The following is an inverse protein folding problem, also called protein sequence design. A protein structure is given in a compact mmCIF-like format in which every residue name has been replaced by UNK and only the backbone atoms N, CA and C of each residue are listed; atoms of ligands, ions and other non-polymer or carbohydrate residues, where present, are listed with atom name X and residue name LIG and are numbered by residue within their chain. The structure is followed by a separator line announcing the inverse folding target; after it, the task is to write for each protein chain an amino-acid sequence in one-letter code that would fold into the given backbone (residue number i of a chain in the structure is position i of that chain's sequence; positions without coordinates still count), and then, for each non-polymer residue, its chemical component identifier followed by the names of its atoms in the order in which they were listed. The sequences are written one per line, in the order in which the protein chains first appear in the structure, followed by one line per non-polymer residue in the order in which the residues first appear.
data_IF_750095231406
#
_entry.id   IF_750095231406
#
_cell.length_a   1.000
_cell.length_b   1.000
_cell.length_c   1.000
_cell.angle_alpha   90.00
_cell.angle_beta   90.00
_cell.angle_gamma   90.00
#
_symmetry.space_group_name_H-M   'P 1'
#
loop_
_entity.id
_entity.type
_entity.pdbx_description
1 polymer ?
#
# COMPACT_ATOMS: atom_id res chain seq x y z
N UNK A 1 6.97 -9.48 1.30
CA UNK A 1 7.82 -10.15 1.69
C UNK A 1 6.56 -11.32 0.70
N UNK A 2 7.66 -12.37 0.32
CA UNK A 2 7.18 -13.58 -0.45
C UNK A 2 7.65 -15.21 0.46
N UNK A 3 6.54 -15.34 1.16
CA UNK A 3 6.99 -16.74 1.64
C UNK A 3 6.59 -17.84 0.72
N UNK A 4 7.41 -18.61 0.70
CA UNK A 4 7.23 -19.62 0.29
C UNK A 4 7.30 -20.97 0.24
N UNK A 5 5.76 -21.91 0.75
CA UNK A 5 5.93 -22.81 1.61
C UNK A 5 5.79 -24.28 0.42
N UNK A 6 6.53 -24.73 1.12
CA UNK A 6 6.59 -26.15 0.33
C UNK A 6 6.78 -27.57 1.68
N UNK A 7 5.89 -27.91 1.84
CA UNK A 7 5.53 -29.17 3.24
C UNK A 7 6.11 -30.28 2.50
N UNK A 8 7.35 -30.06 3.31
CA UNK A 8 7.97 -32.01 2.90
C UNK A 8 9.63 -31.66 2.45
N UNK A 9 10.13 -31.91 3.87
CA UNK A 9 11.92 -31.56 3.63
C UNK A 9 12.17 -30.07 3.02
N UNK A 10 11.36 -29.19 2.94
CA UNK A 10 11.09 -27.39 2.95
C UNK A 10 12.12 -27.09 2.96
N UNK A 11 12.64 -26.04 2.87
CA UNK A 11 13.44 -24.81 2.40
C UNK A 11 12.51 -23.44 2.39
N UNK A 12 12.75 -22.58 3.89
CA UNK A 12 12.01 -21.40 3.47
C UNK A 12 12.81 -20.48 2.97
N UNK A 13 12.85 -19.89 2.15
CA UNK A 13 13.53 -18.62 1.56
C UNK A 13 12.98 -17.59 1.65
N UNK A 14 13.21 -16.32 2.87
CA UNK A 14 12.84 -14.93 3.26
C UNK A 14 14.23 -14.20 1.69
N UNK A 15 13.10 -13.56 1.17
CA UNK A 15 13.50 -12.23 0.38
C UNK A 15 13.34 -10.90 0.85
N UNK A 16 14.44 -10.00 0.48
CA UNK A 16 13.63 -8.75 0.94
C UNK A 16 13.55 -8.60 2.48
N UNK A 17 14.26 -9.54 3.56
CA UNK A 17 14.32 -9.00 5.04
C UNK A 17 14.40 -7.67 5.55
N UNK A 18 15.07 -6.86 4.57
CA UNK A 18 15.53 -5.84 5.28
C UNK A 18 14.48 -4.62 4.90
N UNK A 19 13.22 -4.98 4.13
CA UNK A 19 12.06 -4.00 4.13
C UNK A 19 11.33 -4.56 5.42
N UNK A 20 11.35 -5.47 6.19
CA UNK A 20 10.05 -6.09 7.08
C UNK A 20 10.49 -5.05 8.18
N UNK A 21 9.40 -4.44 8.48
CA UNK A 21 9.04 -3.57 9.81
C UNK A 21 9.39 -4.55 10.98
N UNK A 22 8.55 -6.03 10.70
CA UNK A 22 8.47 -6.80 11.94
C UNK A 22 9.67 -7.87 12.30
N UNK A 23 10.97 -7.10 11.47
CA UNK A 23 12.41 -8.11 11.60
C UNK A 23 12.48 -9.10 12.41
N UNK A 24 12.35 -8.65 13.48
CA UNK A 24 12.42 -9.51 15.41
C UNK A 24 11.54 -10.03 15.06
N UNK A 25 10.26 -10.28 15.26
CA UNK A 25 8.86 -10.84 15.15
C UNK A 25 9.43 -12.08 14.17
N UNK A 26 9.81 -11.63 12.78
CA UNK A 26 9.82 -12.29 11.99
C UNK A 26 11.06 -13.90 12.31
N UNK A 27 12.12 -13.02 12.86
CA UNK A 27 13.24 -13.38 13.19
C UNK A 27 13.09 -14.99 13.92
N UNK A 28 12.46 -14.29 15.29
CA UNK A 28 11.72 -15.24 16.19
C UNK A 28 11.06 -16.40 15.90
N UNK A 29 9.89 -16.14 15.34
CA UNK A 29 9.26 -17.20 14.71
C UNK A 29 10.09 -18.16 13.44
N UNK A 30 11.23 -17.58 13.10
CA UNK A 30 12.09 -18.41 12.09
C UNK A 30 13.02 -19.08 12.41
N UNK A 31 13.64 -18.99 13.69
CA UNK A 31 14.00 -19.07 14.58
C UNK A 31 13.52 -20.83 15.11
N UNK A 32 12.39 -20.92 15.46
CA UNK A 32 11.73 -22.22 15.59
C UNK A 32 11.91 -23.67 15.16
N UNK A 33 12.21 -23.40 13.32
CA UNK A 33 12.82 -23.85 12.61
C UNK A 33 13.94 -24.52 12.78
N UNK A 34 14.44 -25.54 11.87
CA UNK A 34 15.72 -26.74 12.09
C UNK A 34 16.81 -26.35 11.02
N UNK A 35 15.96 -26.09 9.56
CA UNK A 35 16.76 -25.56 8.97
C UNK A 35 16.52 -24.00 8.25
N UNK A 36 17.16 -23.21 7.61
CA UNK A 36 16.87 -21.86 7.08
C UNK A 36 17.99 -21.51 6.25
N UNK A 37 17.50 -21.06 5.12
CA UNK A 37 18.29 -20.47 4.39
C UNK A 37 17.81 -18.98 3.70
N UNK A 38 18.37 -18.13 4.31
CA UNK A 38 18.07 -16.48 4.34
C UNK A 38 18.45 -15.73 2.69
N UNK A 39 17.91 -15.15 1.95
CA UNK A 39 18.45 -14.50 1.06
C UNK A 39 18.50 -12.57 1.48
N UNK A 40 19.06 -11.79 1.72
CA UNK A 40 19.48 -10.83 1.88
C UNK A 40 20.40 -9.77 0.85
N UNK A 41 20.40 -8.79 0.19
CA UNK A 41 21.02 -7.83 -0.50
C UNK A 41 21.72 -7.00 0.92
N UNK A 42 23.51 -7.07 0.62
CA UNK A 42 24.14 -6.74 1.56
C UNK A 42 23.57 -6.03 2.61
N UNK A 43 23.45 -6.33 3.69
CA UNK A 43 22.93 -5.37 4.91
C UNK A 43 23.55 -5.76 5.83
N UNK A 44 24.19 -4.83 6.67
CA UNK A 44 25.00 -5.24 7.99
C UNK A 44 24.50 -5.62 9.06
N UNK A 45 23.17 -5.67 9.10
CA UNK A 45 22.19 -5.87 10.46
C UNK A 45 21.88 -7.08 10.71
N UNK A 46 21.86 -8.57 9.87
CA UNK A 46 21.53 -9.40 9.50
C UNK A 46 22.38 -10.38 10.06
N UNK A 47 23.95 -9.93 10.34
CA UNK A 47 25.30 -10.79 10.38
C UNK A 47 25.38 -11.09 11.89
N UNK A 48 24.63 -9.90 12.63
CA UNK A 48 25.29 -10.08 14.31
C UNK A 48 23.89 -11.15 15.03
N UNK A 49 22.34 -11.61 14.45
CA UNK A 49 21.63 -12.52 15.09
C UNK A 49 21.80 -14.02 14.19
N UNK A 50 22.33 -14.02 13.66
CA UNK A 50 22.29 -15.12 12.84
C UNK A 50 23.71 -16.04 12.45
N UNK A 51 24.59 -17.05 13.17
CA UNK A 51 25.14 -17.95 12.42
C UNK A 51 24.62 -18.37 11.15
N UNK A 52 24.88 -17.08 10.21
CA UNK A 52 25.17 -17.64 8.60
C UNK A 52 26.36 -17.62 7.78
N UNK A 53 26.81 -18.65 7.47
CA UNK A 53 28.11 -19.28 6.76
C UNK A 53 27.43 -18.82 5.47
N UNK A 54 27.46 -17.26 4.84
CA UNK A 54 27.71 -16.90 3.59
C UNK A 54 29.20 -16.98 3.30
N UNK A 55 28.90 -18.60 2.49
CA UNK A 55 29.87 -18.61 1.11
C UNK A 55 30.12 -17.64 0.82
N UNK A 56 31.12 -17.18 0.80
CA UNK A 56 31.39 -15.54 -0.02
C UNK A 56 32.57 -16.36 -0.25
N UNK A 57 32.65 -17.19 -1.56
CA UNK A 57 34.00 -17.30 -2.52
C UNK A 57 33.12 -16.62 -3.73
N UNK A 58 33.27 -15.62 -3.84
CA UNK A 58 33.47 -14.24 -5.31
C UNK A 58 32.99 -14.98 -6.33
N UNK A 59 31.34 -15.23 -6.27
CA UNK A 59 30.42 -15.68 -6.88
C UNK A 59 30.61 -14.77 -8.76
N UNK A 60 31.24 -15.44 -9.38
CA UNK A 60 31.16 -15.21 -10.51
C UNK A 60 30.32 -15.14 -11.21
N UNK A 61 29.39 -13.92 -11.03
CA UNK A 61 28.08 -13.44 -11.44
C UNK A 61 28.20 -13.60 -12.61
N UNK A 62 29.24 -13.11 -13.64
CA UNK A 62 29.70 -12.79 -15.08
C UNK A 62 28.95 -14.35 -15.69
N UNK A 63 29.52 -15.30 -14.99
CA UNK A 63 29.18 -16.46 -15.38
C UNK A 63 27.91 -17.21 -15.40
N UNK A 64 27.35 -16.92 -14.42
CA UNK A 64 25.88 -16.69 -14.30
C UNK A 64 25.11 -15.80 -14.91
N UNK A 65 25.12 -15.06 -15.37
CA UNK A 65 24.30 -13.84 -16.26
C UNK A 65 24.96 -14.60 -17.76
N UNK A 66 25.90 -14.89 -17.96
CA UNK A 66 26.13 -15.89 -19.68
C UNK A 66 25.47 -17.03 -19.29
N UNK A 67 25.41 -18.21 -18.29
CA UNK A 67 24.57 -19.14 -18.46
C UNK A 67 22.48 -18.66 -18.30
N UNK A 68 22.21 -17.78 -17.35
CA UNK A 68 20.92 -16.78 -17.58
C UNK A 68 20.45 -16.26 -19.34
N UNK A 69 21.87 -16.03 -19.93
CA UNK A 69 22.09 -14.98 -21.40
C UNK A 69 21.67 -16.10 -21.91
N UNK A 70 22.09 -17.56 -21.89
CA UNK A 70 22.26 -18.43 -23.57
C UNK A 70 20.53 -19.96 -22.95
N UNK A 71 20.50 -19.15 -22.21
CA UNK A 71 18.93 -19.83 -21.28
C UNK A 71 17.89 -18.99 -22.18
N UNK A 72 17.57 -17.87 -21.90
CA UNK A 72 16.97 -16.89 -22.22
C UNK A 72 16.78 -16.51 -24.00
N UNK A 73 18.15 -16.56 -24.73
CA UNK A 73 18.09 -15.66 -26.07
C UNK A 73 17.70 -16.54 -26.86
N UNK A 74 17.40 -17.86 -26.27
CA UNK A 74 16.78 -19.45 -26.59
C UNK A 74 15.27 -18.90 -27.06
N UNK A 75 14.69 -17.82 -26.44
CA UNK A 75 13.40 -17.64 -26.29
C UNK A 75 13.05 -16.72 -27.32
N UNK A 76 14.51 -15.21 -27.67
CA UNK A 76 13.75 -14.76 -28.58
C UNK A 76 14.26 -15.32 -30.07
N UNK A 77 13.61 -14.34 -31.38
CA UNK A 77 13.41 -14.98 -32.54
C UNK A 77 14.98 -14.32 -33.56
N UNK A 78 16.05 -14.14 -32.58
CA UNK A 78 17.56 -13.85 -33.15
C UNK A 78 17.81 -15.10 -33.70
N UNK A 79 18.34 -14.92 -35.03
CA UNK A 79 19.15 -15.87 -35.98
C UNK A 79 20.62 -15.63 -36.23
N UNK A 80 21.49 -16.67 -36.52
CA UNK A 80 22.28 -16.35 -37.00
C UNK A 80 23.80 -15.28 -36.48
N UNK A 81 24.44 -14.89 -37.08
CA UNK A 81 25.37 -13.74 -36.08
C UNK A 81 25.14 -12.92 -35.76
N UNK A 82 23.68 -12.11 -35.82
CA UNK A 82 22.73 -11.11 -34.76
C UNK A 82 22.86 -12.17 -33.25
N UNK A 83 22.90 -12.80 -33.65
CA UNK A 83 22.39 -13.86 -31.76
C UNK A 83 23.42 -13.54 -31.32
N UNK A 84 24.46 -14.09 -32.28
CA UNK A 84 25.84 -13.89 -31.14
C UNK A 84 26.02 -12.87 -31.06
N UNK A 85 25.71 -11.73 -31.90
CA UNK A 85 26.12 -10.05 -31.41
C UNK A 85 25.67 -9.62 -30.09
N UNK A 86 24.25 -9.94 -30.31
CA UNK A 86 23.33 -9.57 -29.04
C UNK A 86 24.17 -9.86 -28.10
N UNK A 87 24.40 -11.33 -27.71
CA UNK A 87 25.04 -12.18 -26.87
C UNK A 87 25.99 -11.63 -26.28
N UNK A 88 27.06 -11.50 -27.48
CA UNK A 88 28.71 -10.72 -26.72
C UNK A 88 28.38 -9.44 -25.95
N UNK A 89 27.18 -8.32 -26.86
CA UNK A 89 27.02 -7.07 -26.25
C UNK A 89 26.44 -6.83 -24.94
N UNK A 90 25.75 -7.69 -24.89
CA UNK A 90 25.17 -7.94 -23.33
C UNK A 90 26.23 -8.97 -22.65
N UNK A 91 26.86 -9.62 -23.42
CA UNK A 91 27.37 -10.27 -21.63
C UNK A 91 28.89 -9.29 -21.06
N UNK A 92 29.23 -8.55 -22.33
CA UNK A 92 30.56 -7.23 -21.96
C UNK A 92 29.86 -6.41 -21.19
N UNK A 93 28.75 -5.91 -21.15
CA UNK A 93 28.28 -4.75 -20.97
C UNK A 93 27.66 -5.21 -19.91
N UNK A 94 27.43 -6.58 -19.17
CA UNK A 94 26.75 -6.91 -17.81
C UNK A 94 26.77 -6.22 -16.81
N UNK A 95 28.04 -6.58 -16.56
CA UNK A 95 28.77 -5.54 -15.19
C UNK A 95 28.10 -6.01 -13.73
N UNK A 96 27.67 -7.34 -13.55
CA UNK A 96 26.93 -7.99 -12.69
C UNK A 96 25.78 -7.38 -12.56
N UNK A 97 24.57 -6.95 -13.55
CA UNK A 97 23.94 -6.43 -13.32
C UNK A 97 22.79 -7.30 -14.35
N UNK A 98 22.47 -8.55 -13.62
CA UNK A 98 21.31 -9.20 -14.15
C UNK A 98 20.17 -8.52 -15.03
N UNK A 99 19.50 -7.33 -14.09
CA UNK A 99 18.13 -6.54 -14.39
C UNK A 99 18.34 -5.85 -15.50
N UNK A 100 19.43 -5.21 -15.65
CA UNK A 100 19.93 -4.59 -17.38
C UNK A 100 19.48 -5.17 -18.33
N UNK A 101 20.13 -6.69 -17.94
CA UNK A 101 20.56 -7.52 -19.26
C UNK A 101 19.18 -8.00 -19.67
N UNK A 102 18.03 -8.19 -18.67
CA UNK A 102 16.99 -8.89 -18.72
C UNK A 102 16.22 -7.33 -19.55
N UNK A 103 16.20 -6.68 -19.50
CA UNK A 103 15.82 -5.44 -19.99
C UNK A 103 16.11 -5.16 -21.41
N UNK A 104 17.16 -5.09 -21.11
CA UNK A 104 18.40 -4.98 -22.79
C UNK A 104 17.77 -6.24 -23.77
N UNK A 105 17.39 -7.23 -23.30
CA UNK A 105 17.42 -8.52 -23.91
C UNK A 105 15.18 -8.33 -24.42
N UNK A 106 15.02 -7.92 -23.61
CA UNK A 106 13.44 -7.69 -23.77
C UNK A 106 13.55 -6.86 -24.60
N UNK A 107 13.77 -5.83 -24.77
CA UNK A 107 13.78 -4.83 -26.04
C UNK A 107 14.37 -4.67 -26.74
N UNK A 108 15.60 -5.74 -27.06
CA UNK A 108 15.99 -6.27 -28.48
C UNK A 108 15.01 -7.24 -29.06
N UNK A 109 14.79 -8.01 -28.19
CA UNK A 109 13.30 -8.88 -28.97
C UNK A 109 11.98 -8.47 -29.18
N UNK A 110 11.72 -7.21 -29.14
CA UNK A 110 10.45 -6.69 -29.70
C UNK A 110 11.02 -5.62 -30.79
N UNK A 111 12.81 -5.39 -31.20
CA UNK A 111 12.73 -4.52 -32.57
C UNK A 111 12.68 -5.98 -33.46
N UNK A 112 11.30 -5.02 -34.06
CA UNK A 112 10.93 -6.48 -35.45
C UNK A 112 11.84 -6.54 -36.66
N UNK A 113 13.22 -6.58 -36.33
CA UNK A 113 13.96 -6.19 -37.48
C UNK A 113 15.49 -6.17 -37.46
N UNK A 114 15.98 -6.69 -37.85
CA UNK A 114 17.93 -6.95 -37.64
C UNK A 114 18.33 -5.87 -37.75
N UNK A 115 17.97 -4.91 -38.12
CA UNK A 115 18.26 -3.33 -38.85
C UNK A 115 17.77 -2.61 -37.27
N UNK A 116 16.99 -2.63 -36.78
CA UNK A 116 16.50 -2.21 -35.98
C UNK A 116 17.21 -2.39 -34.48
N UNK A 117 17.20 -3.94 -34.32
CA UNK A 117 18.28 -4.46 -33.39
C UNK A 117 20.07 -4.25 -33.24
N UNK A 118 20.24 -3.90 -34.36
CA UNK A 118 22.01 -3.50 -34.46
C UNK A 118 21.93 -1.87 -34.44
N UNK A 119 20.86 -1.12 -34.76
CA UNK A 119 20.97 0.31 -33.98
C UNK A 119 20.51 0.23 -32.54
N UNK A 120 19.85 -0.34 -32.05
CA UNK A 120 19.61 -0.35 -30.55
C UNK A 120 20.77 -0.99 -29.61
N UNK A 121 21.47 -2.12 -30.55
CA UNK A 121 22.85 -2.76 -29.73
C UNK A 121 23.87 -1.19 -29.82
N UNK A 122 23.74 0.16 -30.42
CA UNK A 122 24.66 0.87 -30.36
C UNK A 122 24.42 2.02 -29.34
N UNK A 123 23.14 1.99 -29.01
CA UNK A 123 22.36 3.22 -28.08
C UNK A 123 22.50 2.00 -27.20
N UNK A 124 22.47 1.12 -26.65
CA UNK A 124 22.23 0.76 -25.46
C UNK A 124 22.10 1.23 -23.80
N UNK A 125 21.51 1.49 -23.33
CA UNK A 125 21.90 2.55 -21.33
C UNK A 125 23.16 1.79 -21.22
N UNK A 126 23.91 2.79 -20.35
CA UNK A 126 25.30 2.53 -19.44
C UNK A 126 25.17 1.76 -18.99
N UNK A 127 23.96 1.83 -17.79
CA UNK A 127 23.16 0.84 -16.52
C UNK A 127 21.82 0.85 -16.45
N UNK A 128 21.46 0.12 -15.80
CA UNK A 128 20.05 -0.30 -14.91
C UNK A 128 19.41 1.24 -14.61
N UNK A 129 20.23 2.26 -14.32
CA UNK A 129 19.64 3.64 -14.16
C UNK A 129 19.14 3.88 -15.12
N UNK A 130 19.99 4.24 -15.83
CA UNK A 130 19.44 4.99 -17.68
C UNK A 130 18.51 4.59 -18.11
N UNK A 131 18.72 2.73 -18.41
CA UNK A 131 17.37 1.81 -18.24
C UNK A 131 15.94 1.88 -17.65
N UNK A 132 16.08 2.65 -16.70
CA UNK A 132 14.72 3.48 -16.37
C UNK A 132 14.38 5.20 -15.95
N UNK A 133 15.31 5.53 -16.70
CA UNK A 133 15.47 6.64 -16.85
C UNK A 133 14.94 7.23 -18.08
N UNK A 134 15.47 5.90 -19.24
CA UNK A 134 14.65 6.10 -20.61
C UNK A 134 13.17 5.38 -20.89
N UNK A 135 12.84 4.46 -20.08
CA UNK A 135 11.54 3.46 -19.69
C UNK A 135 10.74 4.96 -19.47
N UNK A 136 11.36 5.82 -18.27
CA UNK A 136 10.22 7.09 -17.55
C UNK A 136 9.98 7.70 -18.34
N UNK A 137 11.23 8.18 -18.88
CA UNK A 137 10.89 9.25 -20.14
C UNK A 137 9.89 8.59 -21.83
N UNK A 138 9.98 7.40 -21.58
CA UNK A 138 8.88 6.61 -23.25
C UNK A 138 7.37 7.00 -22.15
N UNK A 139 7.45 6.55 -21.38
CA UNK A 139 6.14 6.69 -20.35
C UNK A 139 5.67 7.98 -20.29
N UNK A 140 6.12 9.15 -20.13
CA UNK A 140 5.53 10.64 -19.95
C UNK A 140 5.74 11.22 -21.32
N UNK A 141 6.40 11.17 -22.06
CA UNK A 141 6.14 11.53 -22.95
C UNK A 141 4.94 10.98 -24.23
N UNK A 142 3.84 9.52 -23.88
CA UNK A 142 3.21 9.27 -24.12
C UNK A 142 2.09 9.99 -24.28
N UNK A 143 1.03 9.86 -24.49
CA UNK A 143 -0.65 10.38 -24.11
C UNK A 143 -1.07 10.15 -22.91
N UNK A 144 -1.01 9.37 -22.26
CA UNK A 144 -1.08 8.58 -21.31
C UNK A 144 -0.48 9.02 -20.13
N UNK A 145 0.06 9.81 -20.05
CA UNK A 145 1.27 10.61 -18.95
C UNK A 145 1.13 10.48 -17.88
N UNK A 146 -0.56 11.23 -17.68
CA UNK A 146 -1.64 11.46 -16.15
C UNK A 146 -1.61 9.89 -15.60
N UNK A 147 -2.52 9.28 -16.59
CA UNK A 147 -2.78 7.94 -16.09
C UNK A 147 -1.85 6.83 -15.70
N UNK A 148 -0.08 7.05 -16.63
CA UNK A 148 0.57 6.00 -15.80
C UNK A 148 1.41 6.83 -14.63
N UNK A 149 1.42 8.13 -14.46
CA UNK A 149 1.67 8.80 -12.97
C UNK A 149 1.06 8.59 -11.89
N UNK A 150 -0.60 8.37 -12.03
CA UNK A 150 -1.39 7.64 -11.22
C UNK A 150 -1.17 6.19 -10.66
N UNK A 151 -0.98 5.28 -11.72
CA UNK A 151 -1.04 4.16 -11.72
C UNK A 151 0.53 3.82 -11.18
N UNK A 152 1.48 4.68 -11.33
CA UNK A 152 2.42 4.09 -10.69
C UNK A 152 2.74 5.05 -9.37
N UNK A 153 1.59 5.76 -8.71
CA UNK A 153 1.36 6.37 -7.33
C UNK A 153 1.19 5.22 -6.54
N UNK A 154 0.06 4.48 -7.40
CA UNK A 154 -0.66 3.04 -6.71
C UNK A 154 -0.17 2.15 -6.79
N UNK A 155 1.20 1.84 -7.71
CA UNK A 155 1.80 0.70 -7.52
C UNK A 155 2.68 0.63 -6.24
N UNK A 156 3.15 1.74 -6.18
CA UNK A 156 4.30 2.26 -5.20
C UNK A 156 3.65 2.16 -3.77
N UNK A 157 2.46 2.45 -3.39
CA UNK A 157 2.27 2.91 -2.18
C UNK A 157 0.93 2.21 -1.89
N UNK A 158 0.35 1.34 -2.69
CA UNK A 158 -0.58 0.56 -2.00
C UNK A 158 -0.38 -0.44 -1.11
N UNK A 159 -1.35 -0.32 0.03
CA UNK A 159 -1.26 -1.69 0.56
C UNK A 159 -1.39 -2.72 -0.09
N UNK A 160 -2.14 -3.20 -1.05
CA UNK A 160 -2.15 -4.61 -1.48
C UNK A 160 -2.39 -4.61 -3.25
N UNK A 161 -1.53 -5.31 -3.25
CA UNK A 161 -1.78 -5.75 -5.32
C UNK A 161 -3.02 -5.43 -5.80
N UNK A 162 -2.59 -4.72 -7.21
CA UNK A 162 -3.71 -4.05 -7.71
C UNK A 162 -3.82 -5.57 -8.96
N UNK A 163 -5.16 -5.68 -9.17
CA UNK A 163 -5.17 -6.36 -10.70
C UNK A 163 -5.92 -5.26 -11.51
N UNK A 164 -5.30 -6.26 -12.79
CA UNK A 164 -6.16 -4.99 -14.27
C UNK A 164 -7.29 -4.31 -14.13
N UNK A 165 -8.44 -5.20 -13.76
CA UNK A 165 -9.62 -4.90 -13.46
C UNK A 165 -9.35 -3.20 -12.38
N UNK A 166 -8.74 -3.45 -11.25
CA UNK A 166 -9.05 -2.19 -9.93
C UNK A 166 -8.51 -1.22 -10.89
N UNK A 167 -7.22 -1.18 -11.43
CA UNK A 167 -6.70 -0.49 -12.24
C UNK A 167 -6.95 0.22 -13.65
N UNK A 168 -8.59 -0.56 -14.24
CA UNK A 168 -9.63 0.16 -14.79
C UNK A 168 -10.50 0.95 -13.87
N UNK A 169 -10.78 0.64 -12.50
CA UNK A 169 -11.71 1.12 -11.91
C UNK A 169 -10.93 2.94 -11.39
N UNK A 170 -9.52 2.55 -11.18
CA UNK A 170 -8.67 3.61 -10.63
C UNK A 170 -8.49 5.02 -12.09
N UNK A 171 -8.40 4.22 -13.00
CA UNK A 171 -8.30 5.16 -14.42
C UNK A 171 -9.79 5.96 -14.93
N UNK A 172 -10.74 5.37 -14.39
CA UNK A 172 -12.12 5.97 -14.56
C UNK A 172 -12.62 6.98 -13.63
N UNK A 173 -11.51 7.23 -12.21
CA UNK A 173 -11.55 8.31 -11.47
C UNK A 173 -11.04 9.98 -12.32
N UNK A 174 -11.97 10.89 -11.99
CA UNK A 174 -12.28 12.05 -12.48
C UNK A 174 -11.75 12.65 -11.40
N UNK A 175 -10.80 13.30 -11.16
CA UNK A 175 -10.17 14.18 -9.85
C UNK A 175 -10.81 14.99 -9.99
N UNK A 176 -11.47 15.92 -10.85
CA UNK A 176 -11.80 17.35 -11.21
C UNK A 176 -12.86 17.46 -11.07
N UNK A 177 -14.30 16.46 -11.30
CA UNK A 177 -15.45 16.31 -11.09
C UNK A 177 -16.06 15.52 -10.21
N UNK A 178 -14.85 14.93 -9.27
CA UNK A 178 -15.24 13.92 -8.30
C UNK A 178 -16.13 12.98 -8.59
N UNK A 179 -15.85 12.49 -9.80
CA UNK A 179 -16.65 11.08 -10.51
C UNK A 179 -16.38 9.91 -10.73
N UNK A 180 -16.57 9.15 -11.27
CA UNK A 180 -16.46 7.68 -11.71
C UNK A 180 -16.92 7.89 -13.08
N UNK A 181 -16.49 7.46 -13.96
CA UNK A 181 -16.40 7.25 -15.05
C UNK A 181 -16.74 5.58 -15.50
N UNK A 182 -17.60 5.43 -16.82
CA UNK A 182 -17.86 4.39 -17.33
C UNK A 182 -16.47 3.41 -17.05
N UNK A 183 -16.01 2.86 -16.24
CA UNK A 183 -14.79 2.14 -16.31
C UNK A 183 -15.01 0.75 -17.25
N UNK A 184 -16.11 0.60 -17.53
CA UNK A 184 -16.36 -1.53 -19.00
C UNK A 184 -16.47 -0.97 -19.88
N UNK A 185 -16.49 0.37 -20.57
CA UNK A 185 -16.24 0.42 -21.83
C UNK A 185 -15.29 0.18 -22.89
N UNK A 186 -13.99 -0.67 -21.94
CA UNK A 186 -12.83 -0.67 -22.92
C UNK A 186 -11.36 -1.68 -21.94
N UNK A 187 -11.18 -2.44 -21.85
CA UNK A 187 -9.85 -3.74 -21.40
C UNK A 187 -9.10 -2.52 -21.18
N UNK A 188 -8.05 -2.11 -20.04
CA UNK A 188 -7.12 -1.60 -19.79
C UNK A 188 -5.97 -2.60 -20.19
N UNK A 189 -5.37 -2.02 -21.21
CA UNK A 189 -4.09 -2.46 -21.64
C UNK A 189 -2.63 -2.03 -20.94
N UNK A 190 -2.46 -2.37 -19.58
CA UNK A 190 -1.08 -1.96 -19.15
C UNK A 190 -0.02 -1.63 -19.29
N UNK A 191 0.31 -2.33 -20.92
CA UNK A 191 1.42 -2.16 -21.74
C UNK A 191 1.71 -1.08 -22.01
N UNK A 192 0.71 -0.37 -22.79
CA UNK A 192 0.38 0.36 -23.17
C UNK A 192 -0.01 1.89 -22.71
N UNK A 193 0.34 1.82 -21.13
CA UNK A 193 0.10 2.80 -20.66
C UNK A 193 1.69 3.35 -19.76
N UNK A 194 2.29 1.85 -19.34
CA UNK A 194 3.03 2.38 -18.86
C UNK A 194 4.42 1.15 -19.30
N UNK A 195 5.94 1.94 -19.60
CA UNK A 195 7.03 0.98 -20.12
C UNK A 195 6.74 -0.14 -19.35
N UNK A 196 6.73 -1.38 -20.39
CA UNK A 196 7.20 -2.71 -19.63
C UNK A 196 8.28 -3.24 -18.80
N UNK A 197 9.86 -2.19 -18.96
CA UNK A 197 10.54 -2.34 -18.11
C UNK A 197 10.26 -1.99 -16.90
N UNK A 198 9.36 -1.04 -16.31
CA UNK A 198 8.54 -0.39 -15.15
C UNK A 198 7.61 -1.15 -14.77
N UNK A 199 6.72 -1.69 -15.09
CA UNK A 199 5.82 -3.03 -14.97
C UNK A 199 5.38 -4.18 -15.59
N UNK A 200 4.45 -5.10 -14.70
CA UNK A 200 4.67 -6.11 -14.91
C UNK A 200 3.54 -6.97 -14.76
N UNK A 201 2.58 -7.35 -15.75
CA UNK A 201 0.97 -8.49 -15.17
C UNK A 201 1.32 -9.39 -15.37
N UNK A 202 0.67 -10.17 -14.07
CA UNK A 202 1.56 -11.57 -13.75
C UNK A 202 0.13 -12.57 -14.72
N UNK A 203 0.48 -13.81 -14.41
CA UNK A 203 -0.67 -14.92 -14.89
C UNK A 203 -2.14 -14.39 -14.10
N UNK A 204 -2.65 -14.04 -13.18
CA UNK A 204 -3.73 -13.91 -12.02
C UNK A 204 -4.00 -12.40 -12.66
N UNK A 205 -3.80 -11.86 -14.00
CA UNK A 205 -3.79 -10.62 -13.81
C UNK A 205 -3.65 -9.25 -12.86
N UNK A 206 -2.52 -9.52 -12.12
CA UNK A 206 -1.78 -8.52 -10.86
C UNK A 206 -1.34 -7.61 -11.71
N UNK A 207 -1.21 -6.52 -11.11
CA UNK A 207 0.11 -5.16 -11.80
C UNK A 207 0.87 -5.29 -10.51
N UNK A 208 2.01 -5.17 -11.16
CA UNK A 208 3.28 -5.00 -10.35
C UNK A 208 4.04 -4.28 -10.64
N UNK A 209 5.15 -3.30 -10.27
CA UNK A 209 6.55 -2.84 -10.35
C UNK A 209 7.10 -4.44 -11.21
N UNK A 210 7.84 -3.50 -11.72
CA UNK A 210 8.47 -5.01 -12.79
C UNK A 210 9.52 -5.70 -12.22
N UNK A 211 10.18 -4.95 -11.02
CA UNK A 211 11.16 -5.44 -10.23
C UNK A 211 11.40 -4.46 -8.83
N UNK A 212 11.33 -4.81 -7.69
CA UNK A 212 11.76 -4.15 -6.71
C UNK A 212 12.56 -3.06 -6.81
N UNK A 213 13.89 -3.04 -7.35
CA UNK A 213 14.82 -1.81 -7.71
C UNK A 213 13.83 -0.92 -8.25
N UNK A 214 12.80 -1.10 -9.51
CA UNK A 214 11.76 0.03 -9.52
C UNK A 214 11.21 1.12 -8.76
N UNK A 215 10.94 -0.05 -7.85
CA UNK A 215 10.63 1.09 -6.34
C UNK A 215 11.79 1.89 -5.71
N UNK A 216 12.42 1.58 -5.26
CA UNK A 216 13.73 1.89 -4.85
C UNK A 216 14.12 3.05 -6.21
N UNK A 217 14.61 2.61 -7.28
CA UNK A 217 14.41 3.73 -8.63
C UNK A 217 13.55 5.00 -8.19
N UNK A 218 12.19 4.51 -8.26
CA UNK A 218 11.39 5.60 -8.14
C UNK A 218 11.43 7.06 -6.93
N UNK A 219 11.92 6.02 -5.73
CA UNK A 219 11.92 7.05 -4.50
C UNK A 219 12.87 7.79 -4.80
N UNK A 220 14.10 7.01 -5.35
CA UNK A 220 15.34 8.27 -4.61
C UNK A 220 15.98 8.96 -5.82
N UNK A 221 15.12 9.06 -7.06
CA UNK A 221 15.63 10.20 -7.95
C UNK A 221 14.50 11.29 -7.45
N UNK A 222 14.01 11.67 -6.53
CA UNK A 222 13.36 13.21 -6.50
C UNK A 222 14.11 14.60 -6.63
N UNK A 223 15.49 14.23 -6.39
CA UNK A 223 16.42 15.35 -6.53
C UNK A 223 17.29 15.32 -7.34
N UNK A 224 17.45 14.45 -8.70
CA UNK A 224 18.20 14.29 -9.94
C UNK A 224 18.19 15.02 -10.95
N UNK A 225 18.88 15.82 -11.07
CA UNK A 225 19.00 16.45 -12.42
C UNK A 225 18.25 15.81 -13.67
N UNK A 226 18.79 14.91 -13.84
CA UNK A 226 18.15 14.05 -14.61
C UNK A 226 16.58 13.59 -14.76
N UNK A 227 16.24 14.01 -13.87
CA UNK A 227 14.69 13.59 -13.87
C UNK A 227 13.70 14.55 -13.34
N UNK A 228 14.33 16.30 -13.81
CA UNK A 228 14.01 17.39 -14.09
C UNK A 228 12.43 17.43 -15.36
N UNK A 229 11.41 17.83 -14.47
CA UNK A 229 10.45 17.49 -15.29
C UNK A 229 9.65 16.03 -15.64
N UNK A 230 10.12 15.11 -14.98
CA UNK A 230 9.11 14.11 -14.59
C UNK A 230 8.41 14.52 -13.40
N UNK A 231 6.60 14.17 -13.11
CA UNK A 231 5.94 14.04 -12.08
C UNK A 231 6.24 13.54 -10.86
N UNK A 232 6.51 14.05 -10.04
CA UNK A 232 7.08 13.62 -8.66
C UNK A 232 6.39 12.06 -8.11
N UNK A 233 6.91 11.09 -8.05
CA UNK A 233 6.40 9.64 -7.48
C UNK A 233 6.88 9.92 -5.76
N UNK A 234 6.10 9.91 -4.45
CA UNK A 234 6.37 10.37 -2.97
C UNK A 234 5.48 9.84 -2.59
N UNK A 235 5.76 9.39 -1.30
CA UNK A 235 4.63 9.35 -0.59
C UNK A 235 3.38 9.64 -0.08
N UNK A 236 4.08 10.98 0.63
CA UNK A 236 2.97 11.73 0.44
C UNK A 236 1.76 12.49 -0.49
N UNK A 237 2.52 12.65 -1.98
CA UNK A 237 1.62 12.77 -2.71
C UNK A 237 0.35 11.30 -2.94
N UNK A 238 1.14 9.84 -3.03
CA UNK A 238 0.87 9.23 -3.02
C UNK A 238 -0.43 9.01 -2.61
N UNK A 239 -0.07 8.69 -1.15
CA UNK A 239 -0.91 8.01 0.22
C UNK A 239 -2.55 9.57 -0.17
N UNK A 240 -2.03 10.74 -0.52
CA UNK A 240 -2.86 11.83 -0.86
C UNK A 240 -3.96 11.15 -2.21
N UNK A 241 -3.16 11.30 -2.78
CA UNK A 241 -3.83 10.95 -4.23
C UNK A 241 -4.87 9.41 -4.59
N UNK A 242 -4.48 8.41 -3.93
CA UNK A 242 -4.60 6.92 -3.34
C UNK A 242 -5.91 7.46 -2.30
N UNK A 243 -5.65 8.13 -1.42
CA UNK A 243 -7.23 8.54 -0.30
C UNK A 243 -8.58 9.02 -0.97
N UNK A 244 -7.58 10.05 -1.68
CA UNK A 244 -8.78 11.00 -2.71
C UNK A 244 -9.69 9.84 -3.46
N UNK A 245 -8.56 9.00 -4.22
CA UNK A 245 -9.38 8.16 -5.31
C UNK A 245 -10.63 7.26 -4.45
N UNK A 246 -9.86 6.78 -3.40
CA UNK A 246 -10.97 6.27 -2.89
C UNK A 246 -12.32 6.12 -1.82
N UNK A 247 -12.08 7.99 -2.00
CA UNK A 247 -13.22 8.12 -1.22
C UNK A 247 -14.11 8.59 -2.51
N UNK A 248 -13.64 9.32 -4.03
CA UNK A 248 -14.29 9.42 -4.94
C UNK A 248 -15.44 8.06 -5.21
N UNK A 249 -14.32 7.11 -5.16
CA UNK A 249 -14.53 5.73 -6.00
C UNK A 249 -16.34 5.26 -4.93
N UNK A 250 -16.07 5.29 -3.61
CA UNK A 250 -17.47 4.96 -2.88
C UNK A 250 -18.52 6.10 -3.10
N UNK A 251 -17.94 7.58 -3.01
CA UNK A 251 -18.85 8.12 -3.43
C UNK A 251 -20.00 8.28 -4.12
N UNK A 252 -19.71 7.36 -5.59
CA UNK A 252 -20.47 7.31 -6.57
C UNK A 252 -21.49 6.36 -5.87
N UNK A 253 -22.03 5.70 -5.17
CA UNK A 253 -22.37 4.85 -4.52
C UNK A 253 -24.09 6.09 -3.90
N UNK A 254 -25.10 6.34 -4.84
CA UNK A 254 -26.29 6.81 -4.50
C UNK A 254 -27.20 5.78 -3.99
N UNK A 255 -26.78 4.74 -3.77
CA UNK A 255 -27.90 3.72 -3.06
C UNK A 255 -27.43 2.90 -2.32
N UNK A 256 -27.49 2.14 -1.22
CA UNK A 256 -27.41 1.10 -0.62
C UNK A 256 -26.78 -0.18 -1.57
N UNK A 257 -25.68 -0.84 -1.17
CA UNK A 257 -25.32 -1.92 -2.23
C UNK A 257 -25.58 -3.43 -1.36
N UNK A 258 -26.07 -4.35 -1.96
CA UNK A 258 -25.92 -5.36 -1.10
C UNK A 258 -24.45 -5.83 -1.35
N UNK A 259 -24.33 -6.69 -0.90
CA UNK A 259 -23.05 -7.62 -0.91
C UNK A 259 -22.60 -8.23 -2.67
N UNK A 260 -23.57 -9.01 -2.55
CA UNK A 260 -23.36 -9.44 -4.40
C UNK A 260 -22.86 -8.20 -5.17
N UNK A 261 -23.33 -7.16 -5.02
CA UNK A 261 -23.19 -5.90 -5.94
C UNK A 261 -21.30 -5.82 -5.72
N UNK A 262 -20.92 -6.00 -4.35
CA UNK A 262 -19.20 -5.53 -4.42
C UNK A 262 -18.21 -6.05 -5.45
N UNK A 263 -18.56 -7.45 -6.02
CA UNK A 263 -18.27 -8.04 -6.67
C UNK A 263 -18.19 -7.49 -8.54
N UNK A 264 -18.73 -6.57 -8.71
CA UNK A 264 -19.22 -5.72 -9.57
C UNK A 264 -18.24 -4.83 -9.95
N UNK A 265 -18.02 -4.30 -8.54
CA UNK A 265 -17.30 -3.11 -8.27
C UNK A 265 -15.31 -3.38 -8.07
N UNK A 266 -14.38 -3.62 -9.28
CA UNK A 266 -13.11 -4.51 -8.38
C UNK A 266 -12.49 -3.60 -7.55
N UNK A 267 -12.70 -1.92 -7.42
CA UNK A 267 -12.19 -1.25 -6.48
C UNK A 267 -12.62 -1.11 -4.81
N UNK A 268 -14.03 -1.92 -5.03
CA UNK A 268 -14.86 -1.16 -3.24
C UNK A 268 -13.82 -2.03 -2.47
N UNK A 269 -13.66 -3.18 -2.31
CA UNK A 269 -13.22 -3.48 -0.81
C UNK A 269 -11.87 -3.20 -0.29
N UNK A 270 -10.97 -2.62 -1.71
CA UNK A 270 -9.88 -1.91 -1.11
C UNK A 270 -10.13 -0.50 -0.73
N UNK A 271 -10.97 0.21 -1.36
CA UNK A 271 -11.19 1.56 -1.07
C UNK A 271 -11.95 1.57 0.19
N UNK A 272 -13.09 1.09 0.46
CA UNK A 272 -13.51 0.82 2.10
C UNK A 272 -12.24 0.31 2.71
N UNK A 273 -11.91 -0.42 3.01
CA UNK A 273 -10.80 -1.37 3.84
C UNK A 273 -9.18 -0.36 4.04
N UNK A 274 -9.34 0.76 2.84
CA UNK A 274 -7.60 1.79 2.96
C UNK A 274 -7.90 2.47 2.95
N UNK A 275 -8.89 3.41 2.17
CA UNK A 275 -9.08 5.02 2.38
C UNK A 275 -8.54 5.46 3.57
N UNK A 276 -9.11 4.98 4.95
CA UNK A 276 -8.69 5.68 6.27
C UNK A 276 -7.28 5.22 6.47
N UNK A 277 -6.39 4.25 6.18
CA UNK A 277 -5.11 3.91 6.40
C UNK A 277 -4.52 5.38 5.51
N UNK A 278 -4.88 5.60 4.14
CA UNK A 278 -3.64 6.31 3.21
C UNK A 278 -4.04 7.89 4.14
N UNK A 279 -5.46 8.26 3.98
CA UNK A 279 -5.75 9.90 5.20
C UNK A 279 -4.95 9.52 6.04
N UNK A 280 -4.93 9.26 7.13
CA UNK A 280 -3.69 8.86 7.87
C UNK A 280 -2.24 9.26 8.26
N UNK A 281 -1.49 8.63 6.81
CA UNK A 281 -0.31 8.64 6.14
C UNK A 281 -0.05 10.73 5.96
N UNK A 282 -1.19 11.39 5.58
CA UNK A 282 -0.98 12.52 5.10
C UNK A 282 -1.60 13.78 6.24
N UNK A 283 -2.16 13.42 7.10
CA UNK A 283 -2.94 14.01 8.19
C UNK A 283 -2.26 15.21 8.73
N UNK A 284 -0.42 14.94 9.07
CA UNK A 284 -0.09 15.54 10.09
C UNK A 284 0.53 16.58 9.31
N UNK A 285 0.81 16.49 7.99
CA UNK A 285 1.62 16.74 6.84
C UNK A 285 0.90 18.28 6.37
N UNK A 286 -0.59 18.71 6.14
CA UNK A 286 -0.96 20.18 5.74
C UNK A 286 -2.06 20.58 6.54
N UNK A 287 -2.23 21.48 6.92
CA UNK A 287 -3.82 22.14 7.15
C UNK A 287 -4.33 22.54 5.86
N UNK A 288 -5.78 22.31 6.12
CA UNK A 288 -6.72 21.98 5.25
C UNK A 288 -6.53 22.12 3.25
N UNK A 289 -5.84 19.84 3.72
CA UNK A 289 -6.10 19.23 2.04
C UNK A 289 -7.80 19.23 1.78
N UNK A 290 -7.03 19.04 0.51
CA UNK A 290 -8.73 18.48 -0.51
C UNK A 290 -8.77 17.16 0.03
N UNK A 291 -8.44 16.26 0.40
CA UNK A 291 -8.99 15.42 1.04
C UNK A 291 -9.16 15.37 2.54
N UNK A 292 -8.70 16.22 3.23
CA UNK A 292 -9.33 16.59 4.83
C UNK A 292 -11.31 16.86 4.10
N UNK A 293 -11.32 17.67 2.99
CA UNK A 293 -13.06 18.05 2.75
C UNK A 293 -13.63 16.97 1.80
N UNK A 294 -12.76 17.02 1.31
CA UNK A 294 -13.59 15.17 1.16
C UNK A 294 -14.14 13.91 2.29
N UNK A 295 -13.15 13.82 3.11
CA UNK A 295 -13.54 13.25 4.60
C UNK A 295 -14.76 14.01 4.60
N UNK A 296 -14.63 14.76 5.17
CA UNK A 296 -16.06 15.58 5.62
C UNK A 296 -17.24 15.83 5.16
N UNK A 297 -17.46 15.64 3.74
CA UNK A 297 -18.13 15.22 2.95
C UNK A 297 -18.65 14.30 2.78
N UNK A 298 -17.82 13.29 2.76
CA UNK A 298 -17.83 11.37 2.50
C UNK A 298 -18.64 10.72 3.98
N UNK A 299 -18.14 11.16 5.21
CA UNK A 299 -18.94 10.81 6.56
C UNK A 299 -20.19 11.67 6.53
N UNK A 300 -20.91 12.14 5.92
CA UNK A 300 -22.32 12.69 6.29
C UNK A 300 -22.79 11.18 6.38
N UNK A 301 -23.78 11.49 7.48
CA UNK A 301 -24.43 10.11 7.90
C UNK A 301 -25.94 9.75 6.80
N UNK A 302 -26.19 10.94 6.37
CA UNK A 302 -27.30 10.86 5.08
C UNK A 302 -26.60 10.25 3.63
N UNK A 303 -25.43 10.04 3.51
CA UNK A 303 -25.20 9.22 2.26
C UNK A 303 -25.09 8.13 2.67
N UNK A 304 -25.53 7.35 1.24
CA UNK A 304 -25.36 5.74 0.80
C UNK A 304 -24.23 5.77 0.88
N UNK A 305 -23.05 6.00 -0.06
CA UNK A 305 -21.79 5.93 0.49
C UNK A 305 -21.36 5.60 1.70
N UNK A 306 -21.28 6.17 2.54
CA UNK A 306 -21.63 6.27 4.05
C UNK A 306 -21.88 4.83 4.35
N UNK A 307 -23.44 5.03 4.38
CA UNK A 307 -23.77 3.49 4.86
C UNK A 307 -23.16 1.79 4.11
N UNK A 308 -22.80 2.13 2.71
CA UNK A 308 -21.60 1.09 2.37
C UNK A 308 -20.52 1.13 2.76
N UNK A 309 -19.53 1.60 3.54
CA UNK A 309 -18.69 1.69 3.91
C UNK A 309 -18.60 0.82 5.20
N UNK A 310 -19.55 1.56 6.22
CA UNK A 310 -19.87 1.19 7.35
C UNK A 310 -20.24 -0.58 7.34
N UNK A 311 -21.30 -1.34 6.44
CA UNK A 311 -21.47 -2.31 6.13
C UNK A 311 -20.52 -2.96 5.53
N UNK A 312 -19.64 -2.48 4.75
CA UNK A 312 -17.93 -3.44 4.24
C UNK A 312 -17.20 -3.68 5.41
N UNK A 313 -17.21 -2.74 6.60
CA UNK A 313 -16.21 -2.63 7.25
C UNK A 313 -16.53 -3.76 8.49
N UNK A 314 -17.98 -3.50 8.52
CA UNK A 314 -18.75 -4.54 9.76
C UNK A 314 -18.73 -6.11 9.36
N UNK A 315 -18.30 -6.51 7.99
CA UNK A 315 -17.75 -8.16 7.85
C UNK A 315 -16.34 -8.07 7.59
N UNK A 316 -15.57 -7.48 7.70
CA UNK A 316 -13.76 -7.77 7.66
C UNK A 316 -13.33 -8.59 8.41
N UNK A 317 -13.93 -8.82 9.79
CA UNK A 317 -13.58 -9.19 11.58
C UNK A 317 -14.00 -9.53 12.36
N UNK A 318 -15.60 -9.14 12.25
CA UNK A 318 -16.16 -9.62 13.52
C UNK A 318 -17.44 -10.22 13.43
N UNK A 319 -17.94 -11.33 12.62
CA UNK A 319 -19.37 -12.01 12.25
C UNK A 319 -19.57 -12.91 14.03
N UNK A 320 -21.14 -11.66 14.34
CA UNK A 320 -22.05 -12.89 14.70
C UNK A 320 -23.13 -11.45 15.62
N UNK A 321 -23.67 -11.25 15.05
CA UNK A 321 -25.62 -10.50 15.26
C UNK A 321 -24.67 -9.16 15.79
N UNK A 322 -24.79 -8.13 14.79
CA UNK A 322 -24.91 -6.60 15.17
C UNK A 322 -25.33 -5.64 14.62
N UNK A 323 -26.98 -5.80 14.40
CA UNK A 323 -27.79 -4.95 13.59
C UNK A 323 -28.18 -3.85 14.90
N UNK A 324 -27.92 -3.69 15.71
CA UNK A 324 -28.07 -2.55 16.70
C UNK A 324 -26.85 -1.46 16.69
N UNK A 325 -26.22 -1.36 16.03
CA UNK A 325 -25.49 -0.09 16.06
C UNK A 325 -25.35 0.78 15.34
N UNK A 326 -26.37 0.80 14.31
CA UNK A 326 -27.03 2.00 13.16
C UNK A 326 -26.36 3.11 13.79
N UNK A 327 -25.16 4.12 13.74
CA UNK A 327 -25.30 5.24 14.69
C UNK A 327 -24.56 6.37 13.48
N UNK A 328 -25.43 7.53 13.83
CA UNK A 328 -24.90 8.45 13.08
C UNK A 328 -24.46 9.28 13.55
N UNK A 329 -23.05 8.87 14.03
CA UNK A 329 -22.39 9.84 15.30
C UNK A 329 -20.65 9.74 14.77
N UNK A 330 -20.89 10.81 13.97
CA UNK A 330 -19.52 11.18 13.11
C UNK A 330 -18.55 11.61 13.57
N UNK A 331 -18.51 12.00 14.81
CA UNK A 331 -17.32 12.12 15.82
C UNK A 331 -16.70 10.99 16.44
N UNK A 332 -17.82 9.88 16.36
CA UNK A 332 -17.03 8.22 16.34
C UNK A 332 -16.71 7.71 15.42
N UNK A 333 -16.78 7.81 14.90
CA UNK A 333 -16.17 7.03 13.27
C UNK A 333 -14.57 7.85 12.55
N UNK A 334 -14.92 9.64 13.07
CA UNK A 334 -13.14 10.03 12.82
C UNK A 334 -12.60 10.13 13.54
N UNK A 335 -12.82 9.53 15.58
CA UNK A 335 -11.92 9.52 16.05
C UNK A 335 -12.07 8.00 15.55
N UNK A 336 -12.37 7.14 15.89
CA UNK A 336 -11.78 5.42 15.45
C UNK A 336 -11.11 5.66 14.27
N UNK A 337 -11.44 6.18 13.12
CA UNK A 337 -10.45 6.48 12.29
C UNK A 337 -8.86 6.78 12.43
N UNK A 338 -8.80 7.89 13.76
CA UNK A 338 -8.01 8.34 13.85
C UNK A 338 -7.53 9.67 13.50
N UNK A 339 -8.50 10.45 12.71
CA UNK A 339 -8.51 11.49 12.13
C UNK A 339 -8.51 12.95 12.76
N UNK A 340 -7.83 14.00 12.52
CA UNK A 340 -8.16 15.53 13.09
C UNK A 340 -9.30 15.98 12.99
N UNK A 341 -9.88 15.40 11.90
CA UNK A 341 -11.12 16.30 11.81
C UNK A 341 -11.92 16.32 13.17
N UNK A 342 -12.10 15.35 14.07
CA UNK A 342 -12.18 15.55 15.66
C UNK A 342 -12.50 16.74 16.04
N UNK A 343 -11.15 17.30 16.04
CA UNK A 343 -11.10 19.30 16.62
C UNK A 343 -12.15 20.36 15.85
N UNK A 344 -12.06 19.47 14.26
CA UNK A 344 -13.20 20.58 13.64
C UNK A 344 -14.46 20.44 14.37
N UNK A 345 -15.13 18.91 14.38
CA UNK A 345 -16.02 17.83 14.70
C UNK A 345 -16.23 19.23 16.04
N UNK A 346 -16.03 18.77 17.18
CA UNK A 346 -15.94 19.66 18.55
C UNK A 346 -16.08 21.06 18.39
N UNK A 347 -15.61 21.72 17.07
CA UNK A 347 -15.32 23.21 17.46
C UNK A 347 -16.96 23.76 16.53
N UNK A 348 -17.49 22.83 15.89
CA UNK A 348 -18.80 22.70 15.18
C UNK A 348 -19.59 22.26 16.30
N UNK A 349 -19.55 21.70 17.66
CA UNK A 349 -20.61 21.76 18.64
C UNK A 349 -20.99 20.13 18.31
N UNK A 350 -20.18 19.13 18.13
CA UNK A 350 -20.52 17.61 18.18
C UNK A 350 -20.02 17.40 19.24
N UNK A 351 -21.35 16.93 20.27
CA UNK A 351 -21.46 16.33 21.71
C UNK A 351 -20.43 15.23 21.76
N UNK A 352 -19.65 15.59 22.60
CA UNK A 352 -18.61 14.65 22.55
C UNK A 352 -18.08 13.44 23.77
N UNK A 353 -19.68 13.72 23.82
CA UNK A 353 -20.49 12.21 24.71
C UNK A 353 -21.69 11.51 24.10
N UNK A 354 -21.24 11.65 23.05
CA UNK A 354 -22.65 11.16 21.99
C UNK A 354 -21.85 9.79 21.72
N UNK A 355 -23.67 9.04 22.35
CA UNK A 355 -23.09 7.52 22.45
C UNK A 355 -23.55 6.64 20.92
N UNK A 356 -22.65 5.94 20.75
CA UNK A 356 -22.13 5.23 19.42
C UNK A 356 -21.33 3.99 19.03
N UNK A 357 -21.51 3.45 18.30
CA UNK A 357 -20.87 2.61 17.40
C UNK A 357 -20.48 1.04 18.56
N UNK A 358 -19.75 0.29 18.14
CA UNK A 358 -18.92 -0.82 18.90
C UNK A 358 -18.51 -0.69 20.21
N UNK A 359 -17.50 0.47 19.87
CA UNK A 359 -17.13 0.85 21.56
C UNK A 359 -17.80 1.75 21.94
N UNK A 360 -18.90 2.30 21.76
CA UNK A 360 -19.89 2.65 22.61
C UNK A 360 -20.17 4.24 22.55
N UNK A 361 -18.93 5.12 22.73
CA UNK A 361 -18.49 6.53 22.24
C UNK A 361 -17.24 6.82 21.31
N UNK A 362 -17.03 8.59 20.76
CA UNK A 362 -15.67 8.69 20.40
C UNK A 362 -14.53 8.80 21.39
N UNK A 363 -14.85 8.67 22.54
CA UNK A 363 -13.89 8.29 23.51
C UNK A 363 -13.06 7.37 23.44
N UNK A 364 -14.03 6.04 23.46
CA UNK A 364 -13.72 4.73 23.96
C UNK A 364 -13.16 4.69 21.83
N UNK A 365 -13.40 4.87 20.86
CA UNK A 365 -13.01 4.79 19.96
C UNK A 365 -11.41 5.28 19.57
N UNK A 366 -11.48 6.67 20.09
CA UNK A 366 -10.14 6.81 19.92
C UNK A 366 -8.99 5.79 20.81
N UNK A 367 -9.53 6.13 22.27
CA UNK A 367 -8.39 4.79 22.59
C UNK A 367 -8.42 3.25 22.44
N UNK A 368 -9.37 2.68 21.49
CA UNK A 368 -9.16 1.24 20.76
C UNK A 368 -8.30 1.66 19.63
N UNK A 369 -8.43 2.50 19.42
CA UNK A 369 -7.22 3.59 18.12
C UNK A 369 -5.78 4.25 18.44
N UNK A 370 -5.66 3.79 19.39
CA UNK A 370 -4.60 4.28 20.34
C UNK A 370 -4.16 5.42 20.09
N UNK A 371 -4.71 6.21 19.65
CA UNK A 371 -4.77 7.96 19.70
C UNK A 371 -4.38 8.66 20.15
N UNK A 372 -3.45 8.88 21.31
CA UNK A 372 -3.36 9.52 22.29
C UNK A 372 -3.77 10.86 22.52
N UNK A 373 -3.35 11.87 21.12
CA UNK A 373 -3.68 13.31 20.52
C UNK A 373 -5.62 13.30 20.49
N UNK A 374 -5.66 12.42 20.25
CA UNK A 374 -7.50 12.47 19.97
C UNK A 374 -8.12 12.62 21.32
N UNK A 375 -7.83 11.42 22.49
CA UNK A 375 -7.90 11.15 23.62
C UNK A 375 -8.09 12.77 24.22
N UNK A 376 -7.05 12.84 24.50
CA UNK A 376 -6.18 13.84 25.27
C UNK A 376 -7.78 15.15 24.45
N UNK A 377 -7.86 15.17 23.32
CA UNK A 377 -8.28 16.51 23.03
C UNK A 377 -9.89 16.19 23.00
N UNK A 378 -10.72 14.95 23.11
CA UNK A 378 -11.91 14.59 23.65
C UNK A 378 -12.26 14.85 24.79
N UNK A 379 -11.36 14.42 26.01
CA UNK A 379 -11.26 14.43 27.35
C UNK A 379 -11.51 15.99 27.44
N UNK A 380 -10.36 17.02 26.91
CA UNK A 380 -10.41 18.38 27.20
C UNK A 380 -11.32 19.42 26.49
N UNK A 381 -12.31 18.24 25.38
CA UNK A 381 -13.87 19.10 25.26
C UNK A 381 -14.71 18.53 25.69
N UNK A 382 -14.50 17.80 26.95
CA UNK A 382 -15.97 17.45 28.10
C UNK A 382 -16.18 15.83 28.13
N UNK A 383 -15.41 15.08 27.19
CA UNK A 383 -15.96 13.70 27.15
C UNK A 383 -15.80 13.13 28.46
N UNK A 384 -16.72 12.06 29.10
CA UNK A 384 -16.67 11.90 30.06
C UNK A 384 -15.58 10.66 30.35
N UNK A 385 -14.22 10.38 30.91
CA UNK A 385 -13.81 9.43 31.01
C UNK A 385 -14.51 8.18 31.43
N UNK A 386 -15.72 8.51 32.59
CA UNK A 386 -16.57 6.73 32.97
C UNK A 386 -17.90 6.68 31.84
N UNK A 387 -17.75 7.44 31.20
CA UNK A 387 -18.78 7.27 30.35
C UNK A 387 -19.13 5.47 29.88
N UNK A 388 -20.42 4.95 30.13
CA UNK A 388 -20.48 3.66 29.75
C UNK A 388 -21.08 3.57 28.72
N UNK A 389 -20.47 2.53 27.95
CA UNK A 389 -21.12 1.61 26.34
C UNK A 389 -20.20 0.98 25.56
N UNK A 390 -20.50 0.58 24.78
CA UNK A 390 -19.70 -0.55 24.03
C UNK A 390 -19.61 -2.28 24.55
N UNK A 391 -18.65 -2.90 24.20
CA UNK A 391 -18.25 -4.43 24.21
C UNK A 391 -17.87 -4.40 25.73
N UNK A 392 -16.44 -3.39 25.68
CA UNK A 392 -15.17 -3.05 26.98
C UNK A 392 -15.67 -2.77 28.03
N UNK A 393 -17.11 -1.90 27.97
CA UNK A 393 -17.85 -1.32 29.32
C UNK A 393 -17.55 0.28 29.17
N UNK A 394 -16.11 0.82 29.41
CA UNK A 394 -15.50 2.29 29.03
C UNK A 394 -13.71 1.97 28.99
N UNK A 395 -13.28 3.31 28.99
CA UNK A 395 -12.38 3.80 27.64
C UNK A 395 -10.99 3.41 28.58
N UNK A 396 -11.13 3.35 30.03
CA UNK A 396 -10.23 2.82 30.84
C UNK A 396 -10.19 1.41 30.75
N UNK A 397 -11.24 0.31 30.36
CA UNK A 397 -10.88 -1.24 30.28
C UNK A 397 -10.35 -1.00 28.99
N UNK A 398 -10.85 -0.55 28.04
CA UNK A 398 -10.37 -0.80 26.65
C UNK A 398 -8.21 -1.03 26.47
N UNK A 399 -8.01 0.87 27.65
CA UNK A 399 -6.56 1.34 27.45
C UNK A 399 -5.88 -0.14 28.19
N UNK A 400 -6.54 -0.75 29.75
CA UNK A 400 -5.67 -1.51 30.38
C UNK A 400 -5.70 -2.92 29.20
N UNK A 401 -7.01 -3.75 28.60
CA UNK A 401 -6.68 -4.50 27.89
C UNK A 401 -5.90 -4.73 26.51
N UNK A 402 -5.64 -2.95 25.76
CA UNK A 402 -4.61 -3.18 25.22
C UNK A 402 -3.14 -2.65 25.57
N UNK A 403 -3.11 -2.97 26.92
CA UNK A 403 -1.38 -2.56 27.52
C UNK A 403 -1.17 -1.36 27.26
N UNK A 404 -1.97 -0.06 27.13
CA UNK A 404 -1.69 1.13 26.57
C UNK A 404 -1.29 1.95 27.75
N UNK A 405 0.11 1.76 28.47
CA UNK A 405 0.01 2.40 29.27
C UNK A 405 -0.08 4.25 29.59
N UNK A 406 0.48 5.27 28.58
CA UNK A 406 0.28 6.25 28.23
C UNK A 406 -1.33 6.76 28.39
N UNK A 407 -2.34 6.24 27.85
CA UNK A 407 -3.65 6.16 27.27
C UNK A 407 -4.16 5.77 29.15
N UNK A 408 -4.05 4.87 29.55
CA UNK A 408 -4.17 4.45 31.60
C UNK A 408 -3.94 5.76 32.21
N UNK A 409 -2.53 6.29 31.96
CA UNK A 409 -2.46 7.35 33.08
C UNK A 409 -3.17 8.37 32.74
N UNK A 410 -3.18 8.91 31.14
CA UNK A 410 -3.87 10.07 30.84
C UNK A 410 -6.16 9.98 30.97
N UNK A 411 -6.36 8.96 31.65
CA UNK A 411 -7.43 8.72 31.66
C UNK A 411 -7.44 8.76 33.34
N UNK A 412 -6.87 8.34 34.21
CA UNK A 412 -6.87 8.33 35.44
C UNK A 412 -6.98 9.49 35.74
N UNK A 413 -5.45 10.20 35.59
CA UNK A 413 -5.38 12.01 35.23
C UNK A 413 -6.45 12.48 35.26
N UNK A 414 -7.69 12.34 33.89
CA UNK A 414 -8.74 12.83 33.62
C UNK A 414 -9.68 12.23 34.51
N UNK A 415 -9.86 11.99 35.58
CA UNK A 415 -10.73 11.19 36.70
C UNK A 415 -11.26 9.76 36.38
N UNK A 416 -10.80 9.01 35.46
CA UNK A 416 -11.32 7.50 35.21
C UNK A 416 -11.34 6.97 36.65
N UNK A 417 -12.71 6.42 37.01
CA UNK A 417 -12.44 5.24 38.10
C UNK A 417 -12.34 3.86 37.45
N UNK A 418 -11.11 3.47 38.71
CA UNK A 418 -10.32 2.04 38.44
C UNK A 418 -11.44 1.25 38.54
N UNK A 419 -12.26 1.16 39.34
CA UNK A 419 -13.19 0.60 40.35
C UNK A 419 -14.57 0.54 39.24
N UNK A 420 -14.48 1.53 37.97
CA UNK A 420 -15.86 1.23 37.37
C UNK A 420 -15.86 -0.27 36.83
N UNK A 421 -17.61 -0.45 36.86
CA UNK A 421 -18.02 -1.74 36.71
C UNK A 421 -18.34 -1.60 35.31
N UNK A 422 -18.17 -2.50 33.92
CA UNK A 422 -18.38 -2.61 32.90
C UNK A 422 -18.11 -3.55 32.17
N UNK A 423 -18.43 -3.76 31.27
CA UNK A 423 -18.20 -4.75 29.81
C UNK A 423 -18.52 -6.33 30.63
N UNK A 424 -17.52 -7.01 29.51
CA UNK A 424 -17.62 -8.68 29.81
C UNK A 424 -16.77 -8.92 31.23
N UNK A 425 -15.47 -8.10 31.52
CA UNK A 425 -14.37 -8.17 32.24
C UNK A 425 -14.61 -7.39 33.55
N UNK A 426 -15.73 -6.89 33.82
CA UNK A 426 -16.34 -6.53 35.34
C UNK A 426 -15.71 -5.16 35.27
N UNK A 427 -14.40 -5.20 35.63
CA UNK A 427 -14.15 -3.43 35.75
C UNK A 427 -12.29 -3.49 35.46
N UNK A 428 -11.31 -2.80 35.32
CA UNK A 428 -9.99 -2.99 34.91
C UNK A 428 -9.29 -2.94 35.55
N UNK A 429 -9.36 -3.56 36.95
CA UNK A 429 -8.54 -4.21 37.77
C UNK A 429 -8.87 -5.50 38.11
#
# INVERSE_FOLDING_TARGET
MTIFEIIGKGYIVLDAMDECHETVEVLEWVQSFTKLSILSPKGNTLKECLKISLNGEDAKVDEDITTYLEKEIKKCNFKGGLKTEVMNTLKEKAEGQFRWVDCQLKALASCGSAKIVRKALKDLPEDLEQTYIKAMKCTWESKNREDAHYVLLWLTYAFKPLTVRQVGDILAIDFERNCVDNANEMEVQINLIIDSTLVSVDMNSNVQLAHASVKDFMINQQNSAQTVGLFKINELLAHEKIGQACIIYLMQFTSVLNRSKWEEYPLFIYAAEFWTAHAKCVEDKHDQSVLQNMIMEFLKAEMPSFQNWIQAHQQGGWSHSWDYWKVENLLFYTAWAGFSTVKLLLEKGANPNAQGGHYGNALQAAVAEESEPIVKLLLEKGADPNAQGGFYGNALQIAVADENEPIVKLLLEKGADANAQGGDYGNAL
#
